data_IF_680373372251
#
_entry.id   IF_680373372251
#
_cell.length_a   1.000
_cell.length_b   1.000
_cell.length_c   1.000
_cell.angle_alpha   90.00
_cell.angle_beta   90.00
_cell.angle_gamma   90.00
#
_symmetry.space_group_name_H-M   'P 1'
#
loop_
_entity.id
_entity.type
_entity.pdbx_description
1 polymer ?
#
# COMPACT_ATOMS: atom_id res chain seq x y z
N UNK A 1 -17.14 -31.65 10.62
CA UNK A 1 -16.52 -32.30 11.31
C UNK A 1 -14.90 -31.12 11.96
N UNK A 2 -15.26 -30.65 12.80
CA UNK A 2 -14.30 -29.47 13.21
C UNK A 2 -13.23 -29.74 13.84
N UNK A 3 -11.79 -30.68 12.86
CA UNK A 3 -10.43 -30.55 13.81
C UNK A 3 -10.07 -29.64 15.04
N UNK A 4 -10.56 -29.48 16.37
CA UNK A 4 -9.71 -28.81 17.45
C UNK A 4 -8.37 -29.10 17.41
N UNK A 5 -7.05 -28.55 17.10
CA UNK A 5 -5.90 -28.30 17.42
C UNK A 5 -5.83 -28.04 18.80
N UNK A 6 -5.53 -28.76 19.49
CA UNK A 6 -4.94 -28.78 21.04
C UNK A 6 -3.47 -28.18 21.27
N UNK A 7 -3.40 -27.95 21.47
CA UNK A 7 -1.76 -28.03 21.88
C UNK A 7 -1.32 -27.47 23.65
N UNK A 8 -0.54 -28.58 23.73
CA UNK A 8 -0.37 -28.65 25.42
C UNK A 8 1.44 -28.10 25.94
N UNK A 9 1.34 -27.29 26.17
CA UNK A 9 2.45 -26.72 26.66
C UNK A 9 2.80 -27.47 28.45
N UNK A 10 4.07 -28.05 28.36
CA UNK A 10 4.72 -28.86 29.84
C UNK A 10 5.06 -27.41 30.82
N UNK A 11 5.05 -27.29 31.47
CA UNK A 11 5.54 -26.78 32.55
C UNK A 11 4.42 -26.66 34.22
N UNK A 12 4.96 -27.40 34.92
CA UNK A 12 4.74 -27.57 36.00
C UNK A 12 3.01 -27.64 36.67
N UNK A 13 2.49 -28.44 37.00
CA UNK A 13 1.09 -29.21 38.29
C UNK A 13 0.44 -27.85 38.26
N UNK A 14 -0.78 -26.86 37.39
CA UNK A 14 -1.75 -27.49 37.39
C UNK A 14 -2.78 -26.67 35.61
N UNK A 15 -3.57 -27.88 35.82
CA UNK A 15 -4.81 -27.32 33.97
C UNK A 15 -5.64 -26.18 34.80
N UNK A 16 -5.19 -24.95 33.96
CA UNK A 16 -6.22 -23.77 33.73
C UNK A 16 -6.45 -23.74 32.33
N UNK A 17 -8.07 -24.20 32.05
CA UNK A 17 -8.86 -23.96 30.69
C UNK A 17 -8.77 -22.77 30.50
N UNK A 18 -8.28 -22.34 30.03
CA UNK A 18 -8.19 -20.71 29.18
C UNK A 18 -8.91 -20.76 28.27
N UNK A 19 -10.37 -19.93 28.48
CA UNK A 19 -11.47 -19.15 27.11
C UNK A 19 -10.62 -18.61 26.98
N UNK A 20 -10.37 -17.80 25.44
CA UNK A 20 -9.06 -16.42 25.63
C UNK A 20 -11.11 -15.82 25.05
N UNK A 21 -11.22 -15.14 25.05
CA UNK A 21 -12.31 -14.22 24.51
C UNK A 21 -11.38 -12.79 23.86
N UNK A 22 -11.56 -12.72 22.72
CA UNK A 22 -11.07 -12.16 21.67
C UNK A 22 -10.90 -10.50 21.98
N UNK A 23 -10.98 -9.48 22.97
CA UNK A 23 -10.62 -8.39 23.29
C UNK A 23 -9.73 -7.98 24.24
N UNK A 24 -8.52 -7.82 23.58
CA UNK A 24 -7.55 -6.69 24.00
C UNK A 24 -5.75 -6.93 23.16
N UNK A 25 -6.12 -5.99 22.79
CA UNK A 25 -4.88 -5.67 21.78
C UNK A 25 -3.29 -5.63 22.80
N UNK A 26 -2.68 -7.19 23.04
CA UNK A 26 -1.53 -7.39 23.48
C UNK A 26 -0.27 -6.66 23.03
N UNK A 27 0.09 -5.89 23.45
CA UNK A 27 1.32 -5.32 23.35
C UNK A 27 2.36 -5.97 23.62
N UNK A 28 3.19 -7.31 22.65
CA UNK A 28 4.40 -7.77 23.86
C UNK A 28 5.38 -7.17 23.29
N UNK A 29 6.17 -6.72 24.35
CA UNK A 29 7.39 -5.93 24.07
C UNK A 29 7.19 -4.36 23.03
N UNK A 30 6.40 -4.06 23.26
CA UNK A 30 6.13 -2.70 22.40
C UNK A 30 5.85 -3.41 20.74
N UNK A 31 5.67 -4.91 20.78
CA UNK A 31 4.93 -5.24 19.18
C UNK A 31 3.82 -5.33 19.36
N UNK A 32 3.25 -4.70 18.01
CA UNK A 32 1.52 -4.81 18.15
C UNK A 32 1.34 -6.13 16.57
N UNK A 33 1.02 -6.99 17.08
CA UNK A 33 0.32 -7.92 15.97
C UNK A 33 -0.53 -7.48 15.27
N UNK A 34 -1.11 -7.63 14.11
CA UNK A 34 -2.00 -6.89 12.97
C UNK A 34 -2.38 -8.76 12.11
N UNK A 35 -3.48 -9.02 12.59
CA UNK A 35 -4.15 -9.96 11.20
C UNK A 35 -4.48 -9.22 10.29
N UNK A 36 -3.65 -8.98 9.06
CA UNK A 36 -3.95 -8.81 7.74
C UNK A 36 -3.84 -9.88 6.98
N UNK A 37 -4.76 -10.21 6.31
CA UNK A 37 -5.35 -10.72 4.82
C UNK A 37 -3.85 -10.11 3.91
N UNK A 38 -3.32 -10.94 3.67
CA UNK A 38 -2.44 -11.44 2.45
C UNK A 38 -1.55 -10.19 1.89
N UNK A 39 -1.94 -9.43 1.68
CA UNK A 39 -1.12 -7.77 1.22
C UNK A 39 -0.65 -6.62 1.97
N UNK A 40 0.32 -6.33 1.60
CA UNK A 40 1.26 -4.72 2.37
C UNK A 40 0.00 -3.74 2.64
N UNK A 41 -0.46 -3.88 1.20
CA UNK A 41 -2.01 -2.95 1.41
C UNK A 41 -2.80 -2.76 2.53
N UNK A 42 -3.25 -4.12 2.94
CA UNK A 42 -3.96 -4.52 3.92
C UNK A 42 -3.71 -4.41 5.52
N UNK A 43 -2.32 -4.69 5.61
CA UNK A 43 -1.23 -4.25 6.25
C UNK A 43 -1.61 -2.63 6.76
N UNK A 44 -1.02 -2.09 5.80
CA UNK A 44 -0.68 -0.74 6.05
C UNK A 44 -1.81 0.34 6.10
N UNK A 45 -3.48 -0.13 5.77
CA UNK A 45 -4.46 0.18 5.74
C UNK A 45 -5.44 0.12 7.19
N UNK A 46 -4.55 -1.38 8.07
CA UNK A 46 -4.60 -1.36 9.27
C UNK A 46 -3.62 -0.52 10.56
N UNK A 47 -2.51 -0.43 9.82
CA UNK A 47 -1.57 0.04 11.24
C UNK A 47 -1.59 1.81 10.83
N UNK A 48 -1.66 2.07 9.68
CA UNK A 48 -1.94 3.83 9.21
C UNK A 48 -3.18 4.37 8.93
N UNK A 49 -4.13 3.80 9.84
CA UNK A 49 -5.67 4.18 9.89
C UNK A 49 -5.77 5.69 10.29
N UNK A 50 -4.66 6.35 11.00
CA UNK A 50 -4.41 7.12 11.11
C UNK A 50 -3.79 8.50 11.48
N UNK A 51 -2.76 8.09 10.24
CA UNK A 51 -2.01 8.41 9.35
C UNK A 51 -2.03 8.79 7.85
N UNK A 52 -3.60 9.23 7.65
CA UNK A 52 -3.94 8.88 5.57
C UNK A 52 -2.55 9.61 5.28
N UNK A 53 -2.63 9.17 3.97
CA UNK A 53 -1.29 9.52 2.79
C UNK A 53 -2.44 10.65 2.07
N UNK A 54 -3.67 10.45 2.32
CA UNK A 54 -4.51 12.13 1.13
C UNK A 54 -6.07 11.58 1.80
N UNK A 55 -6.27 12.95 1.22
CA UNK A 55 -7.95 12.86 1.28
C UNK A 55 -8.59 13.20 -0.40
N UNK A 56 -9.90 12.42 -0.52
CA UNK A 56 -10.46 12.71 -1.31
C UNK A 56 -11.64 13.71 -0.45
N UNK A 57 -11.97 14.62 -1.33
CA UNK A 57 -12.74 15.02 -1.06
C UNK A 57 -13.85 15.64 -2.22
N UNK A 58 -15.04 14.87 -2.35
CA UNK A 58 -16.10 14.95 -3.70
C UNK A 58 -17.11 15.77 -2.83
N UNK A 59 -16.87 17.00 -3.79
CA UNK A 59 -18.10 18.36 -4.10
C UNK A 59 -18.87 18.74 -4.43
N UNK A 60 -20.50 18.73 -4.70
CA UNK A 60 -21.47 18.65 -5.42
C UNK A 60 -21.09 20.62 -5.75
N UNK A 61 -21.66 20.93 -6.57
CA UNK A 61 -21.87 22.08 -7.47
C UNK A 61 -23.38 23.07 -6.65
N UNK A 62 -24.08 22.02 -6.48
CA UNK A 62 -25.19 22.45 -5.95
C UNK A 62 -25.30 22.45 -4.36
N UNK A 63 -25.53 23.24 -3.66
CA UNK A 63 -25.27 23.35 -2.33
C UNK A 63 -26.23 22.75 -1.55
N UNK A 64 -27.73 22.81 -2.23
CA UNK A 64 -28.34 22.34 -1.77
C UNK A 64 -28.85 20.53 -1.72
N UNK A 65 -27.74 20.29 -2.70
CA UNK A 65 -27.88 18.53 -2.80
C UNK A 65 -27.67 18.02 -0.97
N UNK A 66 -28.32 16.94 -1.08
CA UNK A 66 -28.60 16.29 0.33
C UNK A 66 -27.04 15.57 0.70
N UNK A 67 -26.31 15.24 -0.58
CA UNK A 67 -25.16 14.79 -0.56
C UNK A 67 -23.93 15.43 -1.40
N UNK A 68 -24.17 16.52 -0.20
CA UNK A 68 -22.99 18.15 -1.05
C UNK A 68 -21.57 17.60 -0.50
N UNK A 69 -20.90 16.81 0.10
CA UNK A 69 -19.47 16.60 0.32
C UNK A 69 -19.70 15.50 1.10
N UNK A 70 -18.69 14.85 0.08
CA UNK A 70 -18.66 13.28 0.86
C UNK A 70 -16.69 13.51 0.85
N UNK A 71 -16.32 12.95 2.10
CA UNK A 71 -14.96 13.56 2.40
C UNK A 71 -14.10 11.77 2.57
N UNK A 72 -13.35 10.99 2.20
CA UNK A 72 -12.66 10.24 2.38
C UNK A 72 -11.06 10.24 2.64
N UNK A 73 -10.36 9.63 3.91
CA UNK A 73 -9.02 9.72 4.46
C UNK A 73 -8.76 8.44 3.50
N UNK A 74 -7.76 8.13 2.78
CA UNK A 74 -7.06 6.87 2.71
C UNK A 74 -5.35 7.04 3.06
N UNK A 75 -5.22 5.48 3.24
CA UNK A 75 -3.71 5.83 3.67
C UNK A 75 -2.66 4.94 2.84
N UNK A 76 -3.22 4.47 1.48
CA UNK A 76 -2.08 4.30 0.49
C UNK A 76 -2.99 5.05 -0.76
N UNK A 77 -1.82 5.57 -1.71
CA UNK A 77 -2.05 5.68 -3.39
C UNK A 77 -1.71 4.55 -4.02
N UNK A 78 -2.47 3.91 -5.10
CA UNK A 78 -1.91 2.91 -5.64
C UNK A 78 -2.12 3.41 -6.92
N UNK A 79 -1.10 3.24 -7.41
CA UNK A 79 -0.64 3.91 -8.99
C UNK A 79 -0.11 2.14 -9.77
N UNK A 80 -0.45 2.37 -11.01
CA UNK A 80 -0.26 1.35 -12.25
C UNK A 80 0.72 1.56 -12.84
N UNK A 81 1.40 0.77 -13.30
CA UNK A 81 3.01 -0.02 -14.00
C UNK A 81 1.55 -0.84 -15.40
N UNK A 82 3.35 -0.93 -15.97
CA UNK A 82 2.23 -1.83 -17.11
C UNK A 82 3.55 -2.47 -17.35
N UNK A 83 3.75 -3.55 -17.84
CA UNK A 83 4.69 -5.00 -17.82
C UNK A 83 5.84 -4.26 -17.08
N UNK A 84 5.55 -3.93 -15.65
CA UNK A 84 6.36 -3.50 -14.54
C UNK A 84 7.25 -1.87 -15.30
N UNK A 85 6.75 -1.51 -16.09
CA UNK A 85 7.08 0.04 -16.11
C UNK A 85 6.67 1.15 -15.73
N UNK A 86 6.86 2.12 -15.24
CA UNK A 86 6.00 2.72 -14.61
C UNK A 86 7.16 4.68 -14.89
N UNK A 87 6.13 5.61 -14.66
CA UNK A 87 7.02 6.89 -14.30
C UNK A 87 6.06 7.28 -13.16
N UNK A 88 6.59 7.42 -11.77
CA UNK A 88 6.01 7.16 -10.73
C UNK A 88 5.18 8.78 -10.39
N UNK A 89 5.86 10.09 -11.29
CA UNK A 89 5.65 11.12 -10.75
C UNK A 89 4.69 11.45 -12.11
N UNK A 90 4.47 11.22 -13.45
CA UNK A 90 3.12 11.13 -14.51
C UNK A 90 2.58 10.66 -13.68
N UNK A 91 2.15 9.10 -13.24
CA UNK A 91 1.37 8.51 -12.70
C UNK A 91 0.44 9.05 -11.64
N UNK A 92 0.90 9.57 -10.52
CA UNK A 92 1.13 10.61 -9.77
C UNK A 92 0.24 11.90 -9.95
N UNK A 93 1.02 13.10 -10.97
CA UNK A 93 0.17 14.40 -11.67
C UNK A 93 -0.75 13.74 -12.48
N UNK A 94 -1.47 12.66 -12.78
CA UNK A 94 -2.25 12.00 -13.05
C UNK A 94 -3.64 11.70 -11.84
N UNK A 95 -3.42 11.61 -10.81
CA UNK A 95 -4.12 11.09 -9.69
C UNK A 95 -4.22 11.98 -8.77
N UNK A 96 -3.50 13.09 -9.20
CA UNK A 96 -4.16 14.66 -8.38
C UNK A 96 -4.71 15.46 -9.46
N UNK A 97 -5.04 15.27 -10.84
CA UNK A 97 -5.61 15.85 -11.25
C UNK A 97 -7.47 15.84 -10.47
N UNK A 98 -8.08 17.22 -10.96
CA UNK A 98 -9.29 17.35 -10.30
C UNK A 98 -10.01 17.03 -11.41
N UNK A 99 -11.28 16.17 -11.11
CA UNK A 99 -12.05 15.17 -12.05
C UNK A 99 -13.37 15.82 -11.60
N UNK A 100 -14.61 15.63 -12.74
CA UNK A 100 -15.47 16.53 -12.76
C UNK A 100 -16.61 15.03 -12.91
N UNK A 101 -17.83 14.83 -12.22
CA UNK A 101 -18.40 13.86 -12.14
C UNK A 101 -19.99 14.47 -11.82
N UNK A 102 -20.90 13.45 -12.96
CA UNK A 102 -22.20 13.99 -12.74
C UNK A 102 -23.03 13.42 -11.33
N UNK A 103 -23.65 14.59 -10.08
CA UNK A 103 -24.06 14.21 -9.32
C UNK A 103 -25.26 12.83 -9.28
N UNK A 104 -25.16 11.83 -8.51
CA UNK A 104 -26.15 11.05 -8.93
C UNK A 104 -27.63 11.42 -8.12
N UNK A 105 -27.66 12.53 -6.82
CA UNK A 105 -28.53 12.74 -6.23
C UNK A 105 -29.23 13.60 -6.98
N UNK A 106 -28.67 14.48 -7.84
CA UNK A 106 -29.51 15.97 -7.66
C UNK A 106 -28.98 16.49 -9.43
N UNK A 107 -27.87 15.68 -10.35
CA UNK A 107 -27.55 16.10 -11.58
C UNK A 107 -26.92 16.96 -12.00
N UNK A 108 -26.53 17.85 -11.38
CA UNK A 108 -25.55 18.79 -10.97
C UNK A 108 -24.09 17.91 -10.62
N UNK A 109 -23.39 18.94 -11.20
CA UNK A 109 -21.57 18.42 -11.62
C UNK A 109 -21.00 18.14 -9.78
N UNK A 110 -20.30 17.70 -10.07
CA UNK A 110 -19.48 17.28 -8.79
C UNK A 110 -17.96 17.12 -8.68
N UNK A 111 -17.17 18.16 -8.05
CA UNK A 111 -16.46 17.88 -8.08
C UNK A 111 -14.89 17.36 -7.58
N UNK A 112 -14.05 16.11 -7.76
CA UNK A 112 -13.24 15.11 -7.21
C UNK A 112 -12.13 16.22 -6.75
N UNK A 113 -11.55 16.35 -5.65
CA UNK A 113 -10.35 16.98 -5.38
C UNK A 113 -9.37 15.68 -4.61
N UNK A 114 -8.01 15.77 -4.48
CA UNK A 114 -7.28 14.98 -3.88
C UNK A 114 -6.24 15.96 -3.31
N UNK A 115 -6.34 16.16 -1.85
CA UNK A 115 -4.87 16.50 -0.55
C UNK A 115 -4.09 15.65 -0.37
N UNK A 116 -3.08 15.99 -0.49
CA UNK A 116 -2.21 14.79 -0.25
C UNK A 116 -1.38 15.56 1.13
N UNK A 117 -1.20 14.38 2.04
CA UNK A 117 -0.46 14.34 3.63
C UNK A 117 0.84 14.59 3.76
N UNK A 118 1.66 15.13 4.55
CA UNK A 118 2.51 15.06 5.17
C UNK A 118 3.14 13.48 4.67
N UNK A 119 3.23 12.73 4.97
CA UNK A 119 3.90 11.23 4.62
C UNK A 119 2.18 10.01 3.79
N UNK A 120 3.23 9.63 2.60
CA UNK A 120 3.16 9.61 1.58
C UNK A 120 3.09 8.10 1.05
N UNK A 121 2.05 6.93 1.56
CA UNK A 121 2.43 5.32 0.75
C UNK A 121 1.91 5.27 -0.50
N UNK A 122 2.92 4.75 -1.41
CA UNK A 122 2.11 4.69 -2.63
C UNK A 122 2.37 3.30 -2.91
N UNK A 123 1.29 2.67 -3.41
CA UNK A 123 1.48 1.29 -3.92
C UNK A 123 1.63 1.06 -5.28
N UNK A 124 2.58 0.20 -5.51
CA UNK A 124 2.47 0.17 -7.21
C UNK A 124 2.39 -1.64 -7.67
N UNK A 125 1.40 -1.24 -8.57
CA UNK A 125 0.86 -2.30 -9.20
C UNK A 125 0.96 -2.66 -10.94
N UNK A 126 1.93 -3.77 -11.26
CA UNK A 126 2.05 -3.78 -12.99
C UNK A 126 0.88 -4.93 -12.92
N UNK A 127 0.43 -4.25 -14.20
CA UNK A 127 -0.72 -5.40 -14.90
C UNK A 127 0.22 -5.41 -16.38
N UNK A 128 -0.11 -6.70 -17.04
CA UNK A 128 0.35 -7.54 -18.06
C UNK A 128 -0.25 -6.33 -18.91
N UNK A 129 0.31 -6.06 -19.69
CA UNK A 129 0.10 -5.07 -21.31
C UNK A 129 -1.11 -6.03 -22.00
N UNK A 130 -1.01 -7.83 -22.24
CA UNK A 130 -2.25 -8.56 -22.34
C UNK A 130 -3.61 -7.82 -21.97
N UNK A 131 -3.83 -7.54 -20.55
CA UNK A 131 -4.32 -7.21 -19.76
C UNK A 131 -5.25 -6.19 -19.91
N UNK A 132 -4.54 -4.94 -20.65
CA UNK A 132 -4.66 -3.86 -20.76
C UNK A 132 -5.48 -3.88 -22.14
N UNK A 133 -4.99 -4.47 -23.25
CA UNK A 133 -5.60 -4.50 -24.19
C UNK A 133 -6.86 -5.39 -24.14
N UNK A 134 -7.48 -6.32 -23.13
CA UNK A 134 -8.60 -6.79 -23.26
C UNK A 134 -9.52 -6.25 -22.24
N UNK A 135 -9.52 -5.45 -21.81
CA UNK A 135 -10.04 -3.90 -21.07
C UNK A 135 -10.41 -3.24 -21.71
N UNK A 136 -11.37 -3.15 -22.47
CA UNK A 136 -11.97 -1.77 -23.07
C UNK A 136 -12.62 -1.13 -21.84
N UNK A 137 -12.48 -1.07 -20.61
CA UNK A 137 -13.08 -0.10 -19.80
C UNK A 137 -12.64 1.20 -19.05
N UNK A 138 -13.33 1.99 -19.89
CA UNK A 138 -12.48 3.66 -19.40
C UNK A 138 -12.65 4.16 -18.18
N UNK A 139 -13.19 3.01 -16.73
CA UNK A 139 -12.93 3.19 -15.22
C UNK A 139 -12.29 2.13 -14.78
N UNK A 140 -10.79 2.91 -14.34
CA UNK A 140 -9.96 2.33 -13.73
C UNK A 140 -10.45 2.27 -11.99
N UNK A 141 -11.35 2.56 -11.90
CA UNK A 141 -11.75 2.13 -10.62
C UNK A 141 -12.19 0.64 -10.37
N UNK A 142 -11.87 -0.26 -11.31
CA UNK A 142 -11.83 -1.51 -10.88
C UNK A 142 -10.56 -2.32 -10.46
N UNK A 143 -9.23 -1.24 -10.91
CA UNK A 143 -8.08 -2.06 -10.40
C UNK A 143 -8.35 -3.01 -8.90
N UNK A 144 -8.91 -2.43 -7.89
CA UNK A 144 -9.27 -3.22 -6.57
C UNK A 144 -9.85 -4.27 -6.62
N UNK A 145 -10.00 -4.88 -7.93
CA UNK A 145 -10.59 -6.22 -8.71
C UNK A 145 -9.42 -6.87 -8.87
N UNK A 146 -8.51 -6.09 -9.51
CA UNK A 146 -7.61 -7.02 -9.54
C UNK A 146 -7.06 -7.89 -8.70
N UNK A 147 -7.26 -9.21 -8.52
CA UNK A 147 -6.80 -9.74 -7.57
C UNK A 147 -4.87 -9.78 -7.49
N UNK A 148 -4.29 -9.95 -6.48
CA UNK A 148 -2.99 -9.33 -6.51
C UNK A 148 -2.47 -10.59 -7.21
N UNK A 149 -2.62 -11.89 -6.82
CA UNK A 149 -2.18 -13.28 -7.94
C UNK A 149 -1.89 -12.38 -9.21
N UNK A 150 -2.87 -11.38 -10.06
CA UNK A 150 -2.31 -11.13 -10.83
C UNK A 150 -1.37 -9.81 -11.74
N UNK A 151 -0.79 -9.74 -10.46
CA UNK A 151 0.26 -8.08 -10.83
C UNK A 151 1.65 -8.98 -10.98
N UNK A 152 2.07 -8.09 -11.76
CA UNK A 152 3.72 -8.54 -12.12
C UNK A 152 4.19 -7.66 -11.52
N UNK A 153 5.72 -8.25 -11.64
CA UNK A 153 7.07 -7.81 -11.09
C UNK A 153 7.27 -6.28 -11.40
N UNK A 154 7.67 -5.21 -10.17
CA UNK A 154 7.98 -4.11 -10.55
C UNK A 154 9.82 -4.08 -10.34
N UNK A 155 11.15 -4.19 -11.20
CA UNK A 155 11.84 -4.54 -10.95
C UNK A 155 13.09 -3.18 -10.96
N UNK A 156 13.16 -2.79 -9.91
CA UNK A 156 14.04 -1.65 -9.69
C UNK A 156 15.29 -1.85 -8.93
N UNK A 157 16.56 -1.37 -9.33
CA UNK A 157 17.51 -1.14 -8.23
C UNK A 157 17.25 0.06 -7.66
N UNK A 158 17.83 0.34 -6.25
CA UNK A 158 17.79 1.66 -5.00
C UNK A 158 17.90 2.92 -6.02
N UNK A 159 18.68 3.09 -6.97
CA UNK A 159 19.30 4.18 -7.35
C UNK A 159 18.17 4.93 -8.91
N UNK A 160 17.15 3.95 -9.16
CA UNK A 160 16.52 3.88 -10.57
C UNK A 160 14.82 4.52 -9.61
N UNK A 161 14.78 4.02 -8.35
CA UNK A 161 13.48 4.72 -7.46
C UNK A 161 13.86 6.38 -7.76
N UNK A 162 12.64 7.11 -7.64
CA UNK A 162 12.69 8.69 -7.84
C UNK A 162 13.17 8.93 -6.55
N UNK A 163 13.85 9.73 -5.51
CA UNK A 163 14.36 10.32 -4.74
C UNK A 163 13.87 11.62 -4.63
N UNK A 164 13.06 11.84 -4.96
CA UNK A 164 11.77 13.06 -5.10
C UNK A 164 10.54 13.27 -5.90
N UNK A 165 9.67 13.54 -5.31
CA UNK A 165 7.91 13.79 -6.03
C UNK A 165 7.56 14.76 -5.92
N UNK A 166 6.83 15.38 -6.67
CA UNK A 166 6.41 16.53 -6.80
C UNK A 166 4.93 16.68 -6.59
N UNK A 167 4.69 17.18 -5.89
CA UNK A 167 3.12 16.67 -4.94
C UNK A 167 2.08 18.16 -4.54
N UNK A 168 1.41 18.91 -5.88
CA UNK A 168 0.86 19.84 -5.44
C UNK A 168 1.53 21.06 -5.19
N UNK A 169 2.93 21.31 -5.99
CA UNK A 169 4.14 22.05 -5.67
C UNK A 169 5.05 22.25 -4.64
N UNK A 170 5.02 21.08 -3.91
CA UNK A 170 5.61 20.48 -2.28
C UNK A 170 6.43 18.99 -2.93
N UNK A 171 7.57 19.33 -3.29
CA UNK A 171 8.84 18.14 -2.95
C UNK A 171 8.56 17.65 -2.02
N UNK A 172 8.87 15.95 -2.11
CA UNK A 172 8.39 15.07 -1.28
C UNK A 172 10.23 13.97 -1.44
N UNK A 173 10.23 13.47 -0.25
CA UNK A 173 11.66 12.64 -0.18
C UNK A 173 11.37 11.34 -0.14
N UNK A 174 12.27 10.74 -1.10
CA UNK A 174 12.10 9.19 -0.02
C UNK A 174 12.27 8.82 0.91
N UNK A 175 11.69 7.65 1.85
CA UNK A 175 12.34 7.39 3.33
C UNK A 175 12.51 5.53 2.98
N UNK A 176 11.74 5.07 2.48
CA UNK A 176 11.99 4.17 2.28
C UNK A 176 11.45 3.37 1.05
N UNK A 177 11.36 2.03 0.84
CA UNK A 177 10.43 1.10 0.06
C UNK A 177 10.17 -0.10 0.60
N UNK A 178 9.42 -0.60 0.45
CA UNK A 178 9.37 -2.01 0.61
C UNK A 178 9.12 -2.90 -0.39
N UNK A 179 9.86 -4.30 -0.51
CA UNK A 179 9.92 -5.37 -1.43
C UNK A 179 9.62 -6.29 -1.21
N UNK A 180 9.31 -7.09 -1.93
CA UNK A 180 9.14 -8.49 -2.11
C UNK A 180 9.33 -9.67 -2.65
N UNK A 181 10.21 -10.47 -1.91
CA UNK A 181 10.97 -11.57 -2.54
C UNK A 181 10.05 -13.06 -2.25
N UNK A 182 9.58 -13.24 -3.96
CA UNK A 182 9.26 -14.45 -3.99
C UNK A 182 10.37 -15.53 -4.58
N UNK A 183 10.53 -16.90 -3.92
CA UNK A 183 11.77 -17.43 -3.85
C UNK A 183 11.56 -18.14 -5.37
N UNK A 184 10.58 -18.06 -6.25
CA UNK A 184 10.81 -18.46 -7.66
C UNK A 184 10.19 -16.98 -8.63
N UNK A 185 11.05 -16.68 -9.40
CA UNK A 185 10.32 -15.65 -10.41
C UNK A 185 9.29 -16.48 -11.52
N UNK A 186 8.24 -16.23 -11.25
CA UNK A 186 7.36 -16.60 -12.34
C UNK A 186 6.75 -15.37 -13.01
N UNK A 187 7.24 -14.37 -12.63
CA UNK A 187 6.24 -13.03 -13.82
C UNK A 187 5.20 -12.61 -13.26
N UNK A 188 4.27 -13.35 -11.91
CA UNK A 188 3.22 -12.95 -11.83
C UNK A 188 3.36 -12.81 -9.87
N UNK A 189 3.01 -12.03 -9.26
CA UNK A 189 3.29 -11.63 -7.70
C UNK A 189 2.60 -13.20 -7.21
N UNK A 190 3.38 -14.09 -6.41
CA UNK A 190 2.90 -15.51 -5.87
C UNK A 190 2.45 -14.70 -4.49
N UNK A 191 1.45 -15.60 -4.12
CA UNK A 191 0.67 -15.61 -2.82
C UNK A 191 1.59 -15.71 -1.19
N UNK A 192 2.89 -16.67 -1.88
CA UNK A 192 3.68 -16.78 -1.07
C UNK A 192 5.09 -16.01 -1.00
N UNK A 193 5.56 -15.51 -0.30
CA UNK A 193 7.14 -14.83 -0.38
C UNK A 193 7.67 -14.22 0.88
N UNK A 194 8.32 -13.24 0.61
CA UNK A 194 9.29 -12.69 1.72
C UNK A 194 9.36 -10.79 1.57
N UNK A 195 8.53 -10.25 2.60
CA UNK A 195 9.05 -9.16 2.80
C UNK A 195 9.87 -8.44 3.11
N UNK A 196 10.58 -7.51 3.22
CA UNK A 196 11.91 -6.78 3.06
C UNK A 196 11.44 -5.17 3.30
N UNK A 197 11.68 -4.16 4.35
CA UNK A 197 11.42 -2.98 4.24
C UNK A 197 13.34 -2.12 4.39
N UNK A 198 13.12 -1.30 2.95
CA UNK A 198 14.60 -0.77 2.51
C UNK A 198 14.37 0.96 2.97
N UNK A 199 14.93 1.06 4.24
CA UNK A 199 15.37 2.80 4.55
C UNK A 199 15.99 3.76 3.79
N UNK A 200 15.81 4.72 3.44
CA UNK A 200 16.64 5.71 2.75
C UNK A 200 17.13 6.91 4.39
N UNK A 201 18.05 6.95 4.88
CA UNK A 201 18.54 7.84 6.43
C UNK A 201 18.70 9.31 5.17
N UNK A 202 18.58 10.15 5.74
CA UNK A 202 19.02 11.46 5.96
C UNK A 202 20.09 11.58 5.15
N UNK A 203 20.98 10.87 4.95
CA UNK A 203 22.44 11.09 4.66
C UNK A 203 22.44 10.16 3.08
N UNK A 204 20.99 9.93 2.73
CA UNK A 204 21.25 8.84 1.47
C UNK A 204 21.51 7.44 1.77
N UNK A 205 21.79 7.13 2.39
CA UNK A 205 22.49 5.39 2.93
C UNK A 205 20.73 4.84 2.68
N UNK A 206 21.19 3.44 2.30
CA UNK A 206 19.86 2.49 2.35
C UNK A 206 20.49 1.60 3.13
N UNK A 207 19.60 1.42 4.17
CA UNK A 207 19.51 0.20 5.34
C UNK A 207 18.15 -0.85 5.19
N UNK A 208 18.75 -2.31 5.01
CA UNK A 208 17.64 -3.38 4.79
C UNK A 208 17.23 -3.33 6.58
N UNK A 209 15.99 -3.99 6.80
CA UNK A 209 14.99 -4.38 8.13
C UNK A 209 14.50 -5.71 7.32
N UNK A 210 14.83 -7.00 7.88
CA UNK A 210 14.36 -8.04 7.54
C UNK A 210 13.92 -9.25 8.73
N UNK A 211 12.76 -9.06 9.05
CA UNK A 211 12.30 -9.70 10.10
C UNK A 211 13.04 -8.97 12.14
N UNK A 212 12.91 -10.05 12.64
CA UNK A 212 14.21 -9.85 13.52
C UNK A 212 15.45 -10.08 13.80
N UNK A 213 16.02 -9.79 12.49
CA UNK A 213 17.81 -9.98 12.38
C UNK A 213 18.00 -8.26 12.77
N UNK A 214 18.68 -8.66 13.88
CA UNK A 214 19.52 -7.96 14.98
C UNK A 214 20.65 -6.56 14.06
N UNK A 215 21.34 -7.04 12.78
CA UNK A 215 21.98 -6.60 12.12
C UNK A 215 21.18 -5.61 10.67
N UNK A 216 21.36 -4.32 10.99
CA UNK A 216 20.64 -3.60 9.82
C UNK A 216 22.14 -4.08 8.32
N UNK A 217 21.75 -4.47 7.65
CA UNK A 217 22.73 -4.49 6.22
C UNK A 217 22.30 -3.39 5.24
N UNK A 218 23.75 -3.62 4.43
CA UNK A 218 23.49 -2.23 2.85
C UNK A 218 23.13 -3.41 1.87
N UNK A 219 21.88 -2.85 1.26
CA UNK A 219 21.60 -3.83 0.19
C UNK A 219 22.43 -3.73 -0.69
N UNK A 220 22.68 -5.62 -1.29
CA UNK A 220 22.90 -4.87 -2.62
C UNK A 220 22.71 -4.20 -3.63
N UNK A 221 23.49 -3.86 -4.45
CA UNK A 221 23.45 -3.28 -6.25
C UNK A 221 22.66 -3.95 -6.92
N UNK A 222 21.31 -4.30 -6.58
CA UNK A 222 20.92 -5.83 -7.47
C UNK A 222 19.20 -4.89 -7.31
N UNK A 223 18.74 -5.51 -8.36
CA UNK A 223 17.23 -5.11 -8.78
C UNK A 223 16.33 -5.75 -7.67
N UNK A 224 15.41 -5.38 -7.20
CA UNK A 224 14.60 -6.02 -6.16
C UNK A 224 13.01 -5.52 -6.66
N UNK A 225 11.90 -6.44 -6.48
CA UNK A 225 10.36 -6.41 -7.14
C UNK A 225 10.10 -5.59 -5.62
N UNK A 226 9.87 -4.26 -6.46
CA UNK A 226 8.98 -2.57 -5.29
C UNK A 226 7.76 -2.89 -5.51
N UNK A 227 7.25 -3.27 -4.42
CA UNK A 227 5.91 -3.33 -4.32
C UNK A 227 5.32 -1.88 -3.77
N UNK A 228 5.82 -1.16 -2.69
CA UNK A 228 5.48 0.77 -1.93
C UNK A 228 6.72 1.01 -1.93
N UNK A 229 6.43 1.97 -1.86
CA UNK A 229 7.20 3.67 -1.71
C UNK A 229 7.32 4.36 -0.86
N UNK A 230 7.83 4.87 0.19
CA UNK A 230 7.43 5.68 1.06
C UNK A 230 8.04 6.95 1.32
N UNK A 231 7.44 8.31 1.09
CA UNK A 231 7.84 9.66 0.95
C UNK A 231 7.16 10.51 1.94
N UNK A 232 8.03 11.66 2.27
CA UNK A 232 7.34 12.09 3.24
C UNK A 232 7.91 13.78 2.78
N UNK A 233 7.18 15.17 3.09
CA UNK A 233 7.27 16.46 2.83
C UNK A 233 8.81 16.38 3.55
#
# INVERSE_FOLDING_TARGET
SQRRNKRYTLQGQKWHHVNLTWRDKQLVGGISMIDSMDTVSSTAHKLLKNMPSYKKINRCTNFTCEEFSIDQSCEIITLTAIDGKIDVQKEIDSFLKTESIICSHCNSVRNITVSVKPNVLIELVSLPKELEASTSVPDINIISEVQQNYAGEIMWTLDEIPKTLNLNGRTYYIRGTIIFNSGLRTGLRMKSGHYKAIACRTNNFWEVYDDLKDNITQPKSIQNNVEVLIYTL
#
